data_IF_379010427915
#
_entry.id   IF_379010427915
#
_cell.length_a   1.000
_cell.length_b   1.000
_cell.length_c   1.000
_cell.angle_alpha   90.00
_cell.angle_beta   90.00
_cell.angle_gamma   90.00
#
_symmetry.space_group_name_H-M   'P 1'
#
loop_
_entity.id
_entity.type
_entity.pdbx_description
1 polymer ?
#
# COMPACT_ATOMS: atom_id res chain seq x y z
N UNK A 1 14.89 -11.22 -20.26
CA UNK A 1 14.81 -11.78 -18.93
C UNK A 1 13.78 -12.41 -17.79
N UNK A 2 14.26 -13.84 -17.73
CA UNK A 2 13.09 -14.65 -16.76
C UNK A 2 12.25 -13.55 -15.33
N UNK A 3 11.24 -13.91 -15.38
CA UNK A 3 10.49 -13.07 -14.63
C UNK A 3 11.00 -13.90 -13.55
N UNK A 4 10.75 -12.91 -12.38
CA UNK A 4 11.03 -13.60 -10.39
C UNK A 4 9.59 -14.10 -10.18
N UNK A 5 8.36 -14.03 -11.24
CA UNK A 5 7.85 -14.92 -10.70
C UNK A 5 7.39 -16.37 -11.64
N UNK A 6 8.75 -16.73 -12.64
CA UNK A 6 8.78 -17.71 -13.18
C UNK A 6 9.08 -18.95 -12.27
N UNK A 7 8.40 -20.08 -11.95
CA UNK A 7 8.16 -20.98 -11.34
C UNK A 7 7.81 -20.68 -9.83
N UNK A 8 7.02 -19.46 -9.62
CA UNK A 8 6.71 -19.40 -8.23
C UNK A 8 5.15 -18.99 -8.28
N UNK A 9 4.57 -20.14 -8.44
CA UNK A 9 2.99 -19.58 -8.67
C UNK A 9 2.22 -19.02 -7.80
N UNK A 10 2.78 -19.33 -6.06
CA UNK A 10 2.16 -18.41 -5.02
C UNK A 10 2.84 -16.61 -5.18
N UNK A 11 3.59 -16.50 -5.29
CA UNK A 11 3.98 -15.04 -5.54
C UNK A 11 3.44 -14.42 -6.65
N UNK A 12 3.01 -15.39 -7.73
CA UNK A 12 2.69 -14.70 -9.08
C UNK A 12 1.05 -14.65 -8.96
N UNK A 13 0.14 -15.62 -7.73
CA UNK A 13 -1.02 -14.90 -7.59
C UNK A 13 -1.19 -14.22 -6.44
N UNK A 14 -0.19 -13.80 -6.09
CA UNK A 14 -0.32 -12.17 -4.77
C UNK A 14 -0.19 -11.10 -6.32
N UNK A 15 0.57 -11.22 -6.69
CA UNK A 15 0.78 -9.84 -7.98
C UNK A 15 -0.75 -10.49 -8.73
N UNK A 16 -1.14 -11.00 -9.18
CA UNK A 16 -2.33 -11.32 -9.65
C UNK A 16 -3.43 -10.95 -8.81
N UNK A 17 -3.76 -10.90 -7.57
CA UNK A 17 -4.75 -10.68 -6.68
C UNK A 17 -4.48 -8.87 -6.77
N UNK A 18 -3.19 -8.27 -7.12
CA UNK A 18 -3.26 -6.61 -6.53
C UNK A 18 -3.57 -6.70 -8.22
N UNK A 19 -3.30 -6.84 -9.20
CA UNK A 19 -3.76 -6.69 -10.48
C UNK A 19 -5.25 -6.65 -10.65
N UNK A 20 -6.10 -7.58 -10.19
CA UNK A 20 -7.20 -7.41 -10.27
C UNK A 20 -8.26 -6.50 -9.22
N UNK A 21 -7.56 -5.96 -7.84
CA UNK A 21 -7.85 -5.11 -7.15
C UNK A 21 -7.54 -3.58 -7.83
N UNK A 22 -6.79 -3.49 -8.31
CA UNK A 22 -6.05 -2.40 -9.28
C UNK A 22 -7.58 -2.34 -10.88
N UNK A 23 -7.83 -3.46 -10.93
CA UNK A 23 -8.93 -3.56 -12.21
C UNK A 23 -10.20 -3.31 -11.49
N UNK A 24 -10.74 -3.63 -10.29
CA UNK A 24 -11.63 -3.25 -9.80
C UNK A 24 -11.80 -1.57 -9.32
N UNK A 25 -10.53 -1.26 -8.77
CA UNK A 25 -10.42 0.44 -8.04
C UNK A 25 -10.51 1.41 -9.55
N UNK A 26 -9.90 0.92 -10.91
CA UNK A 26 -10.38 1.42 -12.14
C UNK A 26 -11.36 1.12 -12.69
N UNK A 27 -12.36 0.56 -12.28
CA UNK A 27 -13.38 0.05 -13.00
C UNK A 27 -14.80 0.83 -12.34
N UNK A 28 -14.33 1.19 -10.95
CA UNK A 28 -15.48 2.32 -9.98
C UNK A 28 -15.37 3.38 -10.09
N UNK A 29 -14.11 4.06 -11.01
CA UNK A 29 -13.47 5.08 -11.01
C UNK A 29 -12.91 5.66 -9.80
N UNK A 30 -12.35 5.12 -8.99
CA UNK A 30 -11.94 4.79 -7.87
C UNK A 30 -10.17 5.34 -7.68
N UNK A 31 -9.46 5.16 -9.10
CA UNK A 31 -8.18 5.52 -9.45
C UNK A 31 -7.66 6.30 -10.79
N UNK A 32 -8.41 7.38 -10.62
CA UNK A 32 -8.17 8.81 -12.10
C UNK A 32 -6.84 8.55 -12.16
N UNK A 33 -6.39 8.72 -13.40
CA UNK A 33 -5.04 8.79 -13.85
C UNK A 33 -3.86 8.28 -13.53
N UNK A 34 -2.93 8.24 -12.35
CA UNK A 34 -2.33 7.67 -11.56
C UNK A 34 -2.61 7.65 -9.90
N UNK A 35 -3.64 7.94 -9.87
CA UNK A 35 -4.18 8.39 -8.42
C UNK A 35 -4.21 6.65 -7.54
N UNK A 36 -4.50 6.79 -6.23
CA UNK A 36 -4.28 5.37 -5.70
C UNK A 36 -3.04 4.78 -5.90
N UNK A 37 -2.68 3.43 -4.72
CA UNK A 37 -1.21 2.98 -4.57
C UNK A 37 -1.84 1.37 -4.04
N UNK A 38 -1.03 0.07 -4.77
CA UNK A 38 -1.15 -0.80 -3.45
C UNK A 38 0.50 -1.47 -3.33
N UNK A 39 0.64 -1.11 -2.04
CA UNK A 39 2.01 -2.37 -1.88
C UNK A 39 1.28 -3.63 -0.62
N UNK A 40 1.89 -4.49 -1.23
CA UNK A 40 1.80 -6.05 -0.29
C UNK A 40 3.21 -6.48 -0.03
N UNK A 41 3.08 -6.72 1.12
CA UNK A 41 4.29 -7.50 1.83
C UNK A 41 3.98 -9.22 1.62
N UNK A 42 5.22 -9.69 0.33
CA UNK A 42 5.28 -10.96 0.06
C UNK A 42 6.23 -11.76 0.27
N UNK A 43 6.91 -11.38 1.49
CA UNK A 43 8.30 -11.86 2.08
C UNK A 43 8.01 -13.61 2.77
N UNK A 44 6.81 -14.01 2.74
CA UNK A 44 6.09 -15.41 3.08
C UNK A 44 6.60 -16.24 1.57
N UNK A 45 6.75 -15.72 0.40
CA UNK A 45 6.71 -16.29 -0.87
C UNK A 45 8.13 -16.15 -1.31
N UNK A 46 9.08 -15.69 -0.85
CA UNK A 46 10.55 -15.53 -1.02
C UNK A 46 11.18 -16.63 -0.67
N UNK A 47 12.05 -17.27 -1.57
CA UNK A 47 12.83 -18.25 -1.85
C UNK A 47 13.87 -18.02 -1.37
N UNK A 48 15.11 -18.43 -0.79
CA UNK A 48 16.49 -18.56 -1.22
C UNK A 48 16.94 -18.36 -2.62
N UNK A 49 16.32 -18.29 -4.23
CA UNK A 49 16.85 -17.56 -5.16
C UNK A 49 16.34 -16.14 -5.07
N UNK A 50 15.60 -15.75 -4.46
CA UNK A 50 15.28 -14.36 -4.67
C UNK A 50 16.22 -13.63 -3.72
N UNK A 51 16.18 -14.08 -2.63
CA UNK A 51 17.29 -13.93 -1.62
C UNK A 51 18.52 -13.50 -2.01
N UNK A 52 19.11 -14.44 -2.76
CA UNK A 52 20.44 -14.18 -3.87
C UNK A 52 20.27 -13.51 -4.79
N UNK A 53 18.96 -12.77 -5.40
CA UNK A 53 19.31 -11.91 -6.36
C UNK A 53 19.73 -10.95 -6.25
N UNK A 54 21.06 -10.30 -7.17
CA UNK A 54 21.13 -9.23 -7.26
C UNK A 54 20.13 -8.06 -7.92
N UNK A 55 20.35 -7.18 -7.23
CA UNK A 55 19.76 -6.12 -7.35
C UNK A 55 19.69 -5.40 -8.94
N UNK A 56 18.34 -4.91 -9.25
CA UNK A 56 18.95 -3.95 -10.36
C UNK A 56 18.59 -2.56 -10.20
N UNK A 57 18.86 -1.97 -9.09
CA UNK A 57 18.92 -0.64 -9.10
C UNK A 57 20.05 -0.24 -8.01
N UNK A 58 20.41 0.80 -7.74
CA UNK A 58 20.95 1.66 -6.31
C UNK A 58 20.27 1.24 -5.20
N UNK A 59 20.75 1.55 -4.23
CA UNK A 59 20.40 1.98 -3.11
C UNK A 59 19.45 3.04 -2.79
N UNK A 60 18.37 2.71 -2.54
CA UNK A 60 16.97 4.13 -2.89
C UNK A 60 16.68 4.05 -0.95
N UNK A 61 16.95 5.33 -0.62
CA UNK A 61 16.93 6.02 0.51
C UNK A 61 14.64 6.08 1.00
N UNK A 62 14.81 5.51 1.59
CA UNK A 62 13.53 5.38 2.82
C UNK A 62 13.00 6.95 2.87
N UNK A 63 14.00 7.42 3.98
CA UNK A 63 13.56 8.44 4.38
C UNK A 63 13.62 8.26 6.01
N UNK A 64 13.62 7.03 6.46
CA UNK A 64 13.01 6.86 7.86
C UNK A 64 13.79 5.55 8.08
N UNK A 65 14.33 5.39 9.19
CA UNK A 65 14.62 3.63 9.81
C UNK A 65 13.37 2.95 10.41
N UNK A 66 12.98 1.75 9.56
CA UNK A 66 11.74 0.95 9.82
C UNK A 66 12.19 -0.12 10.16
N UNK A 67 12.50 -0.27 11.87
CA UNK A 67 13.33 -1.60 11.99
C UNK A 67 12.92 -3.10 12.14
N UNK A 68 11.22 -2.92 12.02
CA UNK A 68 10.31 -4.05 11.55
C UNK A 68 10.01 -4.21 10.14
N UNK A 69 10.45 -3.78 9.71
CA UNK A 69 11.07 -3.78 8.12
C UNK A 69 12.07 -5.29 7.74
N UNK A 70 13.07 -5.67 8.62
CA UNK A 70 13.99 -5.91 8.22
C UNK A 70 13.75 -7.56 7.56
N UNK A 71 14.94 -7.85 6.91
CA UNK A 71 14.27 -8.91 5.69
C UNK A 71 12.84 -9.01 4.97
N UNK A 72 12.46 -7.85 4.98
CA UNK A 72 10.81 -7.86 4.58
C UNK A 72 11.25 -7.75 2.90
N UNK A 73 10.52 -8.25 1.80
CA UNK A 73 9.86 -7.74 0.81
C UNK A 73 8.64 -7.40 0.23
N UNK A 74 8.20 -6.55 -0.31
CA UNK A 74 7.65 -6.32 -0.76
C UNK A 74 6.58 -5.80 -2.56
N UNK A 75 5.61 -6.53 -3.05
CA UNK A 75 5.41 -6.05 -4.29
C UNK A 75 4.56 -4.71 -4.19
N UNK A 76 5.06 -3.59 -5.26
CA UNK A 76 4.39 -1.85 -4.81
C UNK A 76 3.98 -1.51 -6.35
N UNK A 77 2.92 -1.05 -6.77
CA UNK A 77 2.58 -0.22 -7.43
C UNK A 77 3.89 0.64 -7.82
N UNK A 78 4.04 1.30 -8.74
CA UNK A 78 5.11 2.02 -9.57
C UNK A 78 4.77 3.59 -9.64
N UNK A 79 5.91 4.45 -9.75
CA UNK A 79 5.68 5.51 -9.41
C UNK A 79 5.03 6.25 -10.96
N UNK A 80 3.79 7.04 -10.79
CA UNK A 80 3.54 7.49 -12.43
C UNK A 80 2.46 6.72 -12.85
N UNK A 81 2.64 5.10 -12.54
CA UNK A 81 1.36 4.12 -13.59
C UNK A 81 0.22 4.25 -13.03
N UNK A 82 -0.43 3.56 -13.66
CA UNK A 82 -2.06 3.41 -13.17
C UNK A 82 -2.76 2.62 -12.93
N UNK A 83 -3.88 2.25 -12.35
CA UNK A 83 -3.81 1.42 -11.98
C UNK A 83 -4.92 0.28 -13.05
N UNK A 84 -5.01 1.03 -14.19
CA UNK A 84 -6.05 0.60 -15.28
C UNK A 84 -4.25 -0.46 -15.89
N UNK A 85 -3.25 0.02 -16.06
CA UNK A 85 -2.46 -0.46 -16.30
C UNK A 85 -1.71 -1.34 -16.02
N UNK A 86 -1.36 -1.57 -14.44
CA UNK A 86 -0.83 -2.51 -13.12
C UNK A 86 -2.05 -3.66 -13.34
N UNK A 87 -3.36 -3.36 -13.69
CA UNK A 87 -4.79 -4.84 -13.62
C UNK A 87 -4.26 -5.38 -15.10
N UNK A 88 -3.53 -5.03 -16.17
CA UNK A 88 -3.32 -5.71 -17.37
C UNK A 88 -1.84 -5.96 -17.45
N UNK A 89 -0.88 -5.11 -17.00
CA UNK A 89 0.64 -5.62 -17.18
C UNK A 89 1.46 -5.50 -15.62
N UNK A 90 1.16 -5.99 -14.47
CA UNK A 90 1.76 -5.83 -13.32
C UNK A 90 3.06 -5.94 -12.84
N UNK A 91 3.57 -6.40 -13.58
CA UNK A 91 5.04 -6.46 -13.70
C UNK A 91 5.71 -5.72 -14.58
N UNK A 92 5.50 -4.77 -15.35
CA UNK A 92 5.53 -3.50 -16.02
C UNK A 92 5.17 -2.28 -15.70
N UNK A 93 4.28 -2.51 -14.31
CA UNK A 93 3.68 -1.46 -13.70
C UNK A 93 4.14 -1.41 -12.26
N UNK A 94 4.35 -2.41 -11.96
CA UNK A 94 4.94 -2.49 -10.39
C UNK A 94 6.15 -3.09 -10.28
N UNK A 95 6.65 -3.33 -9.16
CA UNK A 95 7.78 -3.57 -8.88
C UNK A 95 8.19 -4.85 -7.19
N UNK A 96 9.13 -5.44 -7.20
CA UNK A 96 9.61 -6.18 -5.79
C UNK A 96 10.85 -5.30 -5.63
N UNK A 97 10.47 -4.86 -4.40
CA UNK A 97 11.85 -4.97 -3.48
C UNK A 97 12.53 -5.29 -2.22
N UNK A 98 13.33 -5.50 -1.99
CA UNK A 98 13.55 -5.96 -0.77
C UNK A 98 14.47 -4.93 0.16
N UNK A 99 14.20 -4.80 1.35
CA UNK A 99 14.49 -4.07 2.44
C UNK A 99 16.06 -4.08 3.30
N UNK A 100 16.73 -3.15 2.79
CA UNK A 100 18.46 -3.46 3.41
C UNK A 100 18.21 -3.69 4.32
N UNK A 101 19.25 -4.30 5.27
CA UNK A 101 19.73 -4.73 6.92
C UNK A 101 19.38 -3.52 7.44
N UNK A 102 20.13 -1.59 6.67
CA UNK A 102 19.86 -1.04 7.58
C UNK A 102 17.89 -0.40 7.68
N UNK A 103 17.33 -0.99 7.10
CA UNK A 103 15.82 -0.85 7.44
C UNK A 103 16.08 0.89 7.16
N UNK A 104 16.82 1.48 6.34
CA UNK A 104 16.43 2.67 6.25
C UNK A 104 16.47 3.03 4.26
N UNK A 105 16.61 1.48 3.51
CA UNK A 105 16.93 1.77 2.64
C UNK A 105 16.23 0.60 1.94
N UNK A 106 15.85 0.54 0.64
CA UNK A 106 15.81 -0.42 -0.23
C UNK A 106 16.43 -0.52 -1.35
N UNK A 107 16.01 -1.53 -1.92
CA UNK A 107 16.49 -2.27 -3.74
C UNK A 107 15.08 -2.80 -4.56
N UNK A 108 15.34 -2.85 -5.71
CA UNK A 108 14.61 -3.16 -6.54
C UNK A 108 15.50 -4.51 -7.31
N UNK A 109 14.39 -5.80 -7.19
CA UNK A 109 14.76 -6.89 -7.36
C UNK A 109 13.24 -7.17 -8.33
N UNK A 110 13.36 -7.08 -9.40
CA UNK A 110 11.67 -7.20 -10.09
C UNK A 110 12.53 -7.33 -11.64
N UNK A 111 11.79 -7.44 -12.74
CA UNK A 111 11.99 -7.90 -13.91
C UNK A 111 12.06 -6.53 -14.63
N UNK A 112 11.88 -5.54 -14.52
CA UNK A 112 12.28 -4.18 -14.60
C UNK A 112 12.46 -2.96 -14.01
N UNK A 113 13.34 -2.08 -13.64
CA UNK A 113 13.78 -0.87 -13.01
C UNK A 113 12.29 -0.11 -12.54
N UNK A 114 11.57 -0.21 -12.45
CA UNK A 114 10.45 -0.02 -12.03
C UNK A 114 10.61 0.56 -10.45
N UNK A 115 10.54 2.07 -10.09
CA UNK A 115 10.29 2.73 -9.61
C UNK A 115 9.29 2.68 -8.51
N UNK A 116 8.95 2.19 -7.32
CA UNK A 116 8.05 2.11 -6.69
C UNK A 116 7.19 3.33 -6.55
N UNK A 117 5.75 3.51 -6.36
CA UNK A 117 4.94 4.47 -6.01
C UNK A 117 5.79 5.90 -4.75
N UNK A 118 5.60 7.22 -5.35
CA UNK A 118 6.15 8.49 -4.48
C UNK A 118 5.77 8.50 -3.13
N UNK A 119 4.59 7.45 -2.66
CA UNK A 119 4.08 7.28 -1.11
C UNK A 119 4.93 6.07 -0.68
N UNK A 120 5.78 5.26 -1.46
CA UNK A 120 6.22 3.85 -0.66
C UNK A 120 6.34 4.42 0.79
N UNK A 121 7.33 5.26 1.27
CA UNK A 121 7.55 5.72 2.49
C UNK A 121 6.67 5.19 3.44
N UNK A 122 5.44 6.10 3.15
CA UNK A 122 4.03 5.80 3.75
C UNK A 122 3.72 4.87 4.19
N UNK A 123 3.12 3.57 2.84
CA UNK A 123 3.62 2.22 3.25
C UNK A 123 4.08 1.45 3.81
N UNK A 124 5.53 2.18 3.63
CA UNK A 124 6.19 1.14 4.48
C UNK A 124 6.38 1.41 5.95
N UNK A 125 6.16 2.75 6.38
CA UNK A 125 5.72 2.97 7.41
C UNK A 125 4.07 2.45 8.24
N UNK A 126 3.29 1.77 7.41
CA UNK A 126 2.28 1.33 8.09
C UNK A 126 2.62 -0.13 8.19
N UNK A 127 3.22 -0.33 7.69
CA UNK A 127 3.74 -2.33 7.34
C UNK A 127 4.41 -2.42 8.44
N UNK A 128 5.68 -1.74 8.80
CA UNK A 128 6.01 -1.30 10.12
C UNK A 128 5.52 -1.57 11.35
N UNK A 129 4.55 -0.24 11.17
CA UNK A 129 3.65 -0.75 12.39
C UNK A 129 2.72 -1.90 12.52
N UNK A 130 2.13 -1.90 11.46
CA UNK A 130 1.76 -3.32 11.02
C UNK A 130 2.11 -4.53 12.06
N UNK A 131 3.07 -5.25 11.59
CA UNK A 131 3.78 -5.56 11.38
C UNK A 131 4.81 -5.84 13.14
N UNK A 132 4.86 -4.74 13.54
CA UNK A 132 5.51 -4.41 14.90
C UNK A 132 4.23 -4.53 16.27
N UNK A 133 2.80 -4.11 15.86
CA UNK A 133 1.85 -4.63 16.76
C UNK A 133 1.25 -6.32 16.68
N UNK A 134 2.16 -6.67 15.53
CA UNK A 134 1.88 -8.27 15.47
C UNK A 134 0.59 -8.74 14.71
N UNK A 135 0.22 -7.31 13.59
CA UNK A 135 -1.03 -7.51 12.56
C UNK A 135 -0.67 -8.58 11.88
N UNK A 136 -1.93 -9.08 11.42
CA UNK A 136 -1.64 -9.83 10.45
C UNK A 136 -2.28 -9.55 8.48
N UNK A 137 -2.76 -8.24 8.69
CA UNK A 137 -2.20 -7.57 7.78
C UNK A 137 -0.96 -7.29 6.54
N UNK A 138 -0.89 -7.75 5.32
CA UNK A 138 -0.56 -8.02 4.23
C UNK A 138 -0.23 -6.85 3.42
N UNK A 139 -1.22 -6.09 3.52
CA UNK A 139 -1.59 -5.04 2.28
C UNK A 139 -1.88 -3.56 2.49
N UNK A 140 -1.47 -3.05 2.40
CA UNK A 140 -1.90 -1.44 2.27
C UNK A 140 -2.25 -0.50 0.67
N UNK A 141 -3.81 -0.07 0.54
CA UNK A 141 -3.81 0.24 -0.64
C UNK A 141 -4.92 1.88 -0.60
N UNK A 142 -4.35 2.61 -0.70
CA UNK A 142 -4.39 3.70 -0.95
C UNK A 142 -5.38 4.05 -2.37
N UNK A 143 -6.61 5.16 -2.83
CA UNK A 143 -7.47 5.02 -3.52
C UNK A 143 -8.34 5.90 -3.40
N UNK A 144 -9.04 6.74 -4.93
CA UNK A 144 -10.06 7.96 -4.36
C UNK A 144 -11.63 7.52 -4.48
N UNK A 145 -12.24 6.89 -3.20
CA UNK A 145 -13.32 7.17 -3.73
C UNK A 145 -14.51 7.73 -3.69
N UNK A 146 -14.77 8.26 -5.06
CA UNK A 146 -15.66 9.35 -5.23
C UNK A 146 -16.75 9.82 -4.05
N UNK A 147 -17.35 9.03 -3.57
CA UNK A 147 -18.56 9.58 -2.84
C UNK A 147 -17.93 9.48 -1.19
N UNK A 148 -17.04 9.03 -0.98
CA UNK A 148 -15.84 9.38 0.50
C UNK A 148 -15.61 10.71 0.37
N UNK A 149 -14.59 10.77 -0.89
CA UNK A 149 -14.33 12.34 -0.86
C UNK A 149 -15.37 13.65 -0.94
N UNK A 150 -16.11 13.38 -1.94
CA UNK A 150 -17.32 14.77 -1.72
C UNK A 150 -17.66 14.28 -0.56
N UNK A 151 -18.02 13.61 0.75
CA UNK A 151 -18.72 13.56 1.83
C UNK A 151 -17.29 14.70 2.61
N UNK A 152 -15.89 14.60 2.37
CA UNK A 152 -14.76 15.20 3.00
C UNK A 152 -15.33 16.73 2.67
N UNK A 153 -15.85 17.12 1.66
CA UNK A 153 -16.10 18.79 1.86
C UNK A 153 -17.30 19.10 2.99
N UNK A 154 -17.88 18.37 3.46
CA UNK A 154 -18.62 19.11 4.75
C UNK A 154 -17.95 19.13 5.95
N UNK A 155 -17.85 20.35 6.47
CA UNK A 155 -16.29 20.31 7.82
C UNK A 155 -17.38 19.39 8.97
N UNK A 156 -18.77 19.31 9.12
CA UNK A 156 -19.94 18.51 9.92
C UNK A 156 -18.77 17.07 9.94
N UNK A 157 -18.86 16.03 9.20
CA UNK A 157 -18.40 14.50 8.67
C UNK A 157 -17.35 15.02 9.00
N UNK A 158 -16.53 15.53 9.22
CA UNK A 158 -14.88 15.40 9.38
C UNK A 158 -14.89 15.48 10.92
N UNK A 159 -15.52 15.65 11.59
CA UNK A 159 -15.73 15.42 13.41
C UNK A 159 -15.19 14.14 13.29
N UNK A 160 -14.94 13.64 14.58
CA UNK A 160 -14.52 12.59 15.09
C UNK A 160 -15.98 11.52 15.15
N UNK A 161 -15.36 10.62 14.87
CA UNK A 161 -16.62 9.11 15.10
C UNK A 161 -17.98 9.51 13.98
N UNK A 162 -18.21 11.13 13.28
CA UNK A 162 -19.58 11.16 12.65
C UNK A 162 -19.76 10.43 11.32
N UNK A 163 -18.67 10.52 10.33
CA UNK A 163 -18.81 9.34 9.22
C UNK A 163 -18.81 8.05 9.73
N UNK A 164 -17.95 7.89 10.37
CA UNK A 164 -17.73 6.22 11.07
C UNK A 164 -19.34 5.70 11.32
N UNK A 165 -19.97 6.44 12.50
CA UNK A 165 -21.72 6.14 12.97
C UNK A 165 -22.44 6.63 11.58
N UNK A 166 -22.72 7.06 10.52
CA UNK A 166 -23.23 7.76 9.52
C UNK A 166 -23.06 6.43 8.56
N UNK A 167 -21.71 6.12 8.29
CA UNK A 167 -22.02 4.79 7.29
C UNK A 167 -21.74 3.38 7.85
N UNK A 168 -21.90 3.04 9.19
CA UNK A 168 -22.44 2.11 10.06
C UNK A 168 -23.88 2.21 9.86
N UNK A 169 -24.44 3.23 9.74
CA UNK A 169 -26.04 3.18 9.55
C UNK A 169 -26.79 2.86 8.48
N UNK A 170 -25.76 2.77 7.65
CA UNK A 170 -26.27 2.62 6.20
C UNK A 170 -26.81 1.20 5.91
N UNK A 171 -25.68 0.57 6.41
CA UNK A 171 -25.90 -1.44 6.43
C UNK A 171 -25.23 -2.06 7.38
N UNK A 172 -25.51 -3.12 7.74
CA UNK A 172 -25.04 -3.49 9.04
C UNK A 172 -23.29 -3.79 8.89
N UNK A 173 -23.20 -4.33 7.51
CA UNK A 173 -21.71 -4.86 7.15
C UNK A 173 -20.99 -4.08 7.47
N UNK A 174 -21.40 -2.37 6.74
CA UNK A 174 -20.21 -1.55 7.21
C UNK A 174 -19.28 -1.83 8.59
N UNK A 175 -20.16 -1.82 9.70
CA UNK A 175 -19.79 -2.17 11.13
C UNK A 175 -19.24 -3.70 11.29
N UNK A 176 -19.13 -4.63 10.56
CA UNK A 176 -19.06 -5.68 10.77
C UNK A 176 -17.21 -5.87 9.77
N UNK A 177 -17.19 -5.05 8.73
CA UNK A 177 -16.21 -5.08 8.43
C UNK A 177 -15.08 -4.33 8.56
N UNK A 178 -15.77 -2.60 9.35
CA UNK A 178 -14.45 -1.81 9.79
C UNK A 178 -15.43 -1.38 10.96
N UNK A 179 -15.38 -2.22 11.84
CA UNK A 179 -15.63 -2.19 13.43
C UNK A 179 -15.05 -1.09 14.19
N UNK A 180 -14.37 -0.87 14.19
CA UNK A 180 -13.42 0.25 14.49
C UNK A 180 -13.28 1.75 14.29
N UNK A 181 -13.84 1.35 12.88
CA UNK A 181 -14.27 2.50 11.96
C UNK A 181 -13.38 3.80 11.24
N UNK A 182 -13.74 4.66 10.89
CA UNK A 182 -12.96 5.37 9.66
C UNK A 182 -12.11 6.76 10.64
N UNK A 183 -10.74 6.75 10.54
CA UNK A 183 -10.07 8.00 11.55
C UNK A 183 -9.74 9.02 10.38
N UNK A 184 -9.75 10.70 10.68
CA UNK A 184 -9.95 11.36 10.37
C UNK A 184 -8.64 12.08 10.21
N UNK A 185 -7.67 12.34 9.00
CA UNK A 185 -6.15 12.68 9.31
C UNK A 185 -6.84 14.60 8.49
N UNK A 186 -6.50 15.57 9.17
CA UNK A 186 -6.11 16.75 8.52
C UNK A 186 -6.01 17.01 7.44
N UNK A 187 -5.94 17.83 6.17
CA UNK A 187 -4.93 17.90 5.00
C UNK A 187 -4.02 17.85 5.57
N UNK A 188 -2.74 17.26 5.05
CA UNK A 188 -1.40 17.60 5.10
C UNK A 188 -0.85 17.33 3.54
N UNK A 189 0.33 17.46 2.99
CA UNK A 189 1.29 17.26 2.01
C UNK A 189 0.93 16.05 1.50
N UNK A 190 0.10 15.37 0.30
CA UNK A 190 0.95 14.31 -0.03
C UNK A 190 2.15 13.86 0.49
N UNK A 191 2.79 12.53 0.64
CA UNK A 191 3.97 11.93 0.41
C UNK A 191 5.17 12.75 1.94
N UNK A 192 4.38 13.25 2.53
CA UNK A 192 5.03 13.55 3.89
C UNK A 192 5.48 12.82 4.97
N UNK A 193 6.64 13.18 5.69
CA UNK A 193 6.50 12.57 6.76
C UNK A 193 5.33 12.78 7.91
N UNK A 194 4.77 13.84 8.06
CA UNK A 194 3.20 14.42 8.70
C UNK A 194 2.41 13.55 8.70
N UNK A 195 2.26 13.35 7.46
CA UNK A 195 1.16 12.31 6.90
C UNK A 195 1.14 11.39 7.00
N UNK A 196 2.27 10.72 6.91
CA UNK A 196 2.89 9.32 7.17
C UNK A 196 2.54 8.86 8.31
N UNK A 197 3.05 9.67 9.55
CA UNK A 197 2.62 9.64 11.23
C UNK A 197 1.50 9.84 11.45
N UNK A 198 0.71 10.81 11.06
CA UNK A 198 -0.72 11.10 11.13
C UNK A 198 -1.42 9.96 10.61
N UNK A 199 -0.98 9.09 9.69
CA UNK A 199 -1.55 8.10 9.48
C UNK A 199 -1.31 6.51 10.12
N UNK A 200 -0.07 6.26 10.62
CA UNK A 200 0.25 5.34 11.55
C UNK A 200 -0.46 5.85 12.62
N UNK A 201 -1.11 6.60 13.44
CA UNK A 201 -1.25 7.32 14.88
C UNK A 201 -2.74 6.65 14.41
N UNK A 202 -3.55 7.03 13.47
CA UNK A 202 -4.92 7.28 13.36
C UNK A 202 -5.50 5.53 13.15
N UNK A 203 -4.24 4.00 12.12
CA UNK A 203 -4.71 3.11 12.00
C UNK A 203 -4.42 2.41 13.23
N UNK A 204 -3.94 2.94 14.77
CA UNK A 204 -3.82 2.65 15.88
C UNK A 204 -5.51 2.45 16.60
N UNK A 205 -6.09 3.24 16.53
CA UNK A 205 -7.50 3.48 16.88
C UNK A 205 -8.45 2.95 15.70
N UNK A 206 -8.34 2.93 14.43
CA UNK A 206 -8.80 2.96 13.37
C UNK A 206 -8.66 1.96 12.49
N UNK A 207 -9.80 1.21 11.71
CA UNK A 207 -9.30 0.09 10.04
C UNK A 207 -9.04 1.01 9.08
N UNK A 208 -9.83 1.91 9.08
CA UNK A 208 -9.55 2.76 7.45
C UNK A 208 -9.20 4.57 8.07
N UNK A 209 -7.85 5.06 7.41
CA UNK A 209 -8.24 6.67 7.71
C UNK A 209 -8.90 6.97 6.48
N UNK A 210 -8.70 8.56 6.32
CA UNK A 210 -9.30 9.21 5.30
C UNK A 210 -8.41 10.85 5.47
#
# INVERSE_FOLDING_TARGET
MKSILDNRPELARQVANVAEVAGYLWQKGWAERNGGNITINVTEFVDDEIKGMEPISDNMQIGTTLPHLKGCYFFCKGTNKRMRDLARWPMENGSVIRINDDCASYVIIADNPVKPTSELASHLSMHNYLIGSGSTYKAAVHTHPIDLVAMTHNPAFLKKDVLTKLLWSMIPETRAFCPRGLGIIPYALPSSVELAEATVKELAEYDVVM
#
